data_IF_660928565750
#
_entry.id   IF_660928565750
#
_cell.length_a   1.000
_cell.length_b   1.000
_cell.length_c   1.000
_cell.angle_alpha   90.00
_cell.angle_beta   90.00
_cell.angle_gamma   90.00
#
_symmetry.space_group_name_H-M   'P 1'
#
loop_
_entity.id
_entity.type
_entity.pdbx_description
1 polymer ?
#
# COMPACT_ATOMS: atom_id res chain seq x y z
N UNK A 1 -12.04 20.93 -64.95
CA UNK A 1 -10.45 20.36 -64.28
C UNK A 1 -11.47 19.55 -63.40
N UNK A 2 -11.65 18.68 -62.85
CA UNK A 2 -12.68 18.39 -61.67
C UNK A 2 -11.79 17.45 -60.61
N UNK A 3 -11.66 18.04 -59.18
CA UNK A 3 -10.86 18.18 -58.02
C UNK A 3 -12.12 16.93 -57.60
N UNK A 4 -11.50 15.87 -57.57
CA UNK A 4 -12.05 15.26 -56.04
C UNK A 4 -10.92 15.09 -55.15
N UNK A 5 -11.86 15.53 -54.11
CA UNK A 5 -11.40 15.45 -52.33
C UNK A 5 -11.79 14.12 -51.94
N UNK A 6 -10.88 13.35 -51.55
CA UNK A 6 -10.93 11.66 -51.05
C UNK A 6 -11.78 12.35 -49.46
N UNK A 7 -12.41 11.61 -49.49
CA UNK A 7 -13.09 11.51 -48.12
C UNK A 7 -12.24 10.36 -46.94
N UNK A 8 -11.70 11.02 -45.70
CA UNK A 8 -11.10 9.87 -45.12
C UNK A 8 -11.95 9.50 -43.95
N UNK A 9 -11.90 8.95 -43.31
CA UNK A 9 -12.95 8.21 -42.22
C UNK A 9 -11.68 8.42 -41.44
N UNK A 10 -12.84 9.50 -40.17
CA UNK A 10 -12.21 9.44 -39.16
C UNK A 10 -12.31 8.89 -38.17
N UNK A 11 -11.18 7.63 -37.26
CA UNK A 11 -11.92 6.86 -37.07
C UNK A 11 -11.72 7.26 -34.89
N UNK A 12 -13.36 7.84 -34.55
CA UNK A 12 -13.33 7.89 -33.12
C UNK A 12 -13.06 7.58 -32.45
N UNK A 13 -11.94 6.73 -31.96
CA UNK A 13 -11.09 6.30 -30.54
C UNK A 13 -11.71 6.41 -29.29
N UNK A 14 -12.60 5.99 -29.16
CA UNK A 14 -13.61 5.76 -27.72
C UNK A 14 -12.88 5.58 -26.21
N UNK A 15 -12.41 6.51 -26.02
CA UNK A 15 -10.97 5.92 -24.50
C UNK A 15 -12.18 5.90 -23.67
N UNK A 16 -12.67 4.25 -23.35
CA UNK A 16 -13.50 4.49 -21.93
C UNK A 16 -12.44 4.52 -21.04
N UNK A 17 -11.88 5.70 -20.51
CA UNK A 17 -11.68 5.93 -19.40
C UNK A 17 -12.26 5.19 -18.14
N UNK A 18 -12.30 4.07 -17.92
CA UNK A 18 -12.12 3.35 -16.42
C UNK A 18 -12.06 4.34 -15.11
N UNK A 19 -12.67 4.52 -14.52
CA UNK A 19 -12.56 5.36 -13.71
C UNK A 19 -12.27 4.80 -12.31
N UNK A 20 -11.53 5.59 -11.13
CA UNK A 20 -10.78 4.56 -10.25
C UNK A 20 -12.24 4.25 -9.54
N UNK A 21 -12.16 2.73 -9.55
CA UNK A 21 -12.79 2.36 -8.52
C UNK A 21 -12.89 2.74 -6.93
N UNK A 22 -14.46 2.83 -6.46
CA UNK A 22 -14.18 3.73 -5.02
C UNK A 22 -13.64 3.08 -4.02
N UNK A 23 -12.27 3.57 -4.02
CA UNK A 23 -11.21 2.77 -2.74
C UNK A 23 -12.12 3.27 -1.33
N UNK A 24 -13.12 2.50 -1.00
CA UNK A 24 -13.62 2.33 0.33
C UNK A 24 -12.65 2.03 1.61
N UNK A 25 -11.71 2.78 2.19
CA UNK A 25 -10.91 3.13 3.12
C UNK A 25 -11.77 2.95 4.79
N UNK A 26 -11.11 1.94 5.32
CA UNK A 26 -11.85 1.72 6.39
C UNK A 26 -10.91 2.44 7.54
N UNK A 27 -10.23 3.80 7.52
CA UNK A 27 -9.38 4.56 8.09
C UNK A 27 -10.11 6.10 8.18
N UNK A 28 -11.86 6.36 7.88
CA UNK A 28 -11.96 7.41 7.58
C UNK A 28 -11.97 8.09 8.91
N UNK A 29 -12.32 7.41 10.27
CA UNK A 29 -12.94 7.81 12.05
C UNK A 29 -12.08 7.40 12.49
N UNK A 30 -10.49 7.40 12.34
CA UNK A 30 -9.43 6.72 13.35
C UNK A 30 -9.56 6.94 14.53
N UNK A 31 -9.12 6.56 15.67
CA UNK A 31 -9.84 6.82 17.12
C UNK A 31 -8.83 7.31 17.62
N UNK A 32 -8.95 8.32 18.61
CA UNK A 32 -8.56 9.65 19.24
C UNK A 32 -6.96 9.23 19.34
N UNK A 33 -6.30 8.55 19.75
CA UNK A 33 -5.34 7.85 20.67
C UNK A 33 -4.53 7.48 19.17
N UNK A 34 -4.92 7.17 18.14
CA UNK A 34 -4.37 6.81 16.87
C UNK A 34 -3.93 8.68 16.28
N UNK A 35 -4.59 9.42 16.23
CA UNK A 35 -4.44 10.49 16.24
C UNK A 35 -3.42 11.52 16.93
N UNK A 36 -3.87 11.32 17.87
CA UNK A 36 -2.77 11.73 18.96
C UNK A 36 -1.28 11.07 18.96
N UNK A 37 -0.89 10.02 18.29
CA UNK A 37 0.30 9.10 18.22
C UNK A 37 0.35 9.57 16.87
N UNK A 38 -0.12 10.01 16.01
CA UNK A 38 0.72 10.57 14.74
C UNK A 38 0.80 11.90 15.08
N UNK A 39 -0.13 12.99 15.67
CA UNK A 39 -0.09 14.25 15.95
C UNK A 39 1.70 14.44 16.51
N UNK A 40 2.16 12.96 17.42
CA UNK A 40 3.15 13.20 18.64
C UNK A 40 4.17 13.24 17.33
N UNK A 41 3.99 12.16 16.56
CA UNK A 41 5.15 12.22 14.66
C UNK A 41 5.47 13.10 14.54
N UNK A 42 4.09 14.00 14.00
CA UNK A 42 4.33 15.22 13.65
C UNK A 42 5.43 16.53 13.94
N UNK A 43 5.07 16.57 15.16
CA UNK A 43 5.73 17.60 16.16
C UNK A 43 7.17 17.03 15.94
N UNK A 44 7.54 15.99 16.57
CA UNK A 44 8.72 15.28 16.39
C UNK A 44 9.51 15.41 15.16
N UNK A 45 8.78 15.07 13.89
CA UNK A 45 9.65 15.75 12.32
C UNK A 45 9.55 17.25 12.73
N UNK A 46 8.85 18.11 13.10
CA UNK A 46 8.98 19.40 12.78
C UNK A 46 10.53 20.24 13.88
N UNK A 47 10.19 19.33 15.09
CA UNK A 47 11.16 20.01 15.99
C UNK A 47 12.48 19.34 15.76
N UNK A 48 12.68 18.00 15.08
CA UNK A 48 13.94 17.70 14.41
C UNK A 48 14.34 18.25 12.79
N UNK A 49 13.08 18.74 12.55
CA UNK A 49 13.22 18.88 11.06
C UNK A 49 14.13 20.83 11.04
N UNK A 50 13.97 21.33 12.59
CA UNK A 50 14.92 22.46 12.41
C UNK A 50 15.95 22.46 13.07
N UNK A 51 16.33 21.26 14.11
CA UNK A 51 17.80 20.90 13.87
C UNK A 51 18.57 20.03 13.33
N UNK A 52 17.98 19.52 12.45
CA UNK A 52 18.44 18.55 11.41
C UNK A 52 18.97 19.65 10.21
N UNK A 53 18.23 20.82 9.87
CA UNK A 53 18.62 21.63 9.23
C UNK A 53 20.06 22.04 9.30
N UNK A 54 20.31 22.39 10.20
CA UNK A 54 22.05 23.26 10.84
C UNK A 54 22.53 22.00 10.97
N UNK A 55 22.39 20.64 11.19
CA UNK A 55 23.11 19.47 11.59
C UNK A 55 23.42 18.74 9.92
N UNK A 56 22.57 18.46 9.10
CA UNK A 56 22.78 17.74 8.22
C UNK A 56 23.07 18.40 6.61
N UNK A 57 24.28 19.17 6.76
CA UNK A 57 24.84 19.24 6.06
C UNK A 57 25.64 18.67 4.91
N UNK A 58 26.03 17.64 6.06
CA UNK A 58 26.93 16.11 5.71
C UNK A 58 26.08 14.64 6.61
N UNK A 59 25.30 14.17 6.92
CA UNK A 59 24.71 13.34 7.46
C UNK A 59 23.75 12.82 6.71
N UNK A 60 23.97 11.19 6.10
CA UNK A 60 22.90 10.38 5.54
C UNK A 60 21.93 10.76 5.92
N UNK A 61 20.56 10.53 5.27
CA UNK A 61 19.20 10.23 5.90
C UNK A 61 19.18 8.46 6.08
N UNK A 62 19.58 7.93 7.48
CA UNK A 62 19.48 6.59 7.90
C UNK A 62 18.16 6.31 7.40
N UNK A 63 18.25 5.09 6.17
CA UNK A 63 17.19 4.73 6.10
C UNK A 63 16.36 3.28 6.63
N UNK A 64 15.04 3.71 6.84
CA UNK A 64 14.27 2.49 7.48
C UNK A 64 13.83 1.40 6.65
N UNK A 65 14.01 -0.05 7.45
CA UNK A 65 14.02 -1.38 6.45
C UNK A 65 12.55 -2.12 7.72
N UNK A 66 11.59 -1.66 6.72
CA UNK A 66 10.54 -2.76 7.24
C UNK A 66 10.56 -4.16 7.47
N UNK A 67 10.62 -4.88 8.16
CA UNK A 67 10.49 -6.54 7.82
C UNK A 67 8.87 -6.47 7.86
N UNK A 68 8.57 -7.07 6.89
CA UNK A 68 6.96 -7.24 6.32
C UNK A 68 6.49 -8.75 6.22
N UNK A 69 5.60 -9.35 6.72
CA UNK A 69 4.99 -10.40 6.95
C UNK A 69 3.51 -10.18 6.22
N UNK A 70 3.37 -11.33 5.74
CA UNK A 70 2.10 -11.40 4.43
C UNK A 70 1.02 -12.64 5.09
N UNK A 71 0.45 -12.83 5.59
CA UNK A 71 -1.18 -13.50 5.85
C UNK A 71 -2.33 -13.09 4.96
N UNK A 72 -2.22 -14.66 4.29
CA UNK A 72 -3.29 -14.74 3.39
C UNK A 72 -4.48 -15.84 3.85
N UNK A 73 -5.51 -14.89 4.80
CA UNK A 73 -6.46 -15.89 5.39
C UNK A 73 -7.40 -15.89 4.17
N UNK A 74 -7.89 -17.69 3.75
CA UNK A 74 -8.57 -17.78 2.90
C UNK A 74 -10.06 -18.66 3.35
N UNK A 75 -11.03 -18.53 2.49
CA UNK A 75 -12.15 -19.36 3.02
C UNK A 75 -11.81 -20.97 2.18
N UNK A 76 -12.56 -21.64 1.95
CA UNK A 76 -12.77 -22.91 1.66
C UNK A 76 -12.99 -22.68 0.13
N UNK A 77 -14.00 -21.57 0.10
CA UNK A 77 -14.83 -21.73 -1.25
C UNK A 77 -13.74 -21.03 -2.09
N UNK A 78 -13.20 -20.00 -1.67
CA UNK A 78 -12.38 -18.87 -2.53
C UNK A 78 -10.55 -19.15 -2.25
N UNK A 79 -10.16 -20.80 -2.12
CA UNK A 79 -9.05 -20.67 -1.75
C UNK A 79 -8.35 -20.49 -3.01
N UNK A 80 -7.00 -20.31 -3.27
CA UNK A 80 -5.83 -20.00 -4.23
C UNK A 80 -6.37 -18.81 -4.68
N UNK A 81 -7.17 -18.13 -4.49
CA UNK A 81 -7.34 -17.13 -5.53
C UNK A 81 -6.20 -15.92 -5.52
N UNK A 82 -5.58 -15.76 -4.19
CA UNK A 82 -4.36 -14.66 -4.09
C UNK A 82 -2.72 -15.42 -4.12
N UNK A 83 -2.61 -15.29 -5.42
CA UNK A 83 -1.47 -16.39 -5.72
C UNK A 83 0.09 -15.26 -5.13
N UNK A 84 1.13 -16.26 -4.89
CA UNK A 84 2.20 -15.98 -4.47
C UNK A 84 2.74 -14.40 -5.78
N UNK A 85 2.53 -14.44 -7.22
CA UNK A 85 3.08 -13.21 -7.45
C UNK A 85 2.48 -12.02 -7.62
N UNK A 86 0.95 -11.95 -6.92
CA UNK A 86 0.28 -10.87 -6.22
C UNK A 86 1.01 -10.51 -5.36
N UNK A 87 1.19 -11.19 -4.22
CA UNK A 87 1.86 -10.57 -3.22
C UNK A 87 3.00 -10.47 -3.38
N UNK A 88 4.11 -10.64 -4.20
CA UNK A 88 5.16 -9.95 -4.80
C UNK A 88 5.18 -8.80 -5.50
N UNK A 89 4.13 -8.60 -5.98
CA UNK A 89 3.80 -7.29 -7.25
C UNK A 89 4.06 -6.82 -6.17
N UNK A 90 2.94 -6.69 -5.16
CA UNK A 90 2.48 -5.88 -3.94
C UNK A 90 3.55 -5.13 -3.15
N UNK A 91 4.48 -6.31 -2.87
CA UNK A 91 5.84 -5.75 -2.15
C UNK A 91 6.76 -4.87 -2.99
N UNK A 92 6.85 -5.44 -4.52
CA UNK A 92 7.64 -4.29 -5.90
C UNK A 92 6.60 -2.64 -5.39
N UNK A 93 5.31 -2.96 -5.88
CA UNK A 93 4.89 -1.32 -5.67
C UNK A 93 5.37 -0.65 -4.22
N UNK A 94 5.22 -1.25 -2.80
CA UNK A 94 5.44 -0.78 -1.87
C UNK A 94 7.25 -0.04 -1.55
N UNK A 95 7.92 -0.73 -1.89
CA UNK A 95 9.36 -0.81 -2.48
C UNK A 95 9.16 0.83 -3.18
N UNK A 96 8.85 0.75 -4.61
CA UNK A 96 8.99 1.68 -5.35
C UNK A 96 8.14 2.76 -5.01
N UNK A 97 7.38 3.39 -4.37
CA UNK A 97 6.40 3.81 -3.79
C UNK A 97 7.13 4.67 -2.78
N UNK A 98 8.06 3.95 -1.73
CA UNK A 98 8.69 4.36 -0.51
C UNK A 98 10.01 4.83 -1.24
N UNK A 99 10.47 4.11 -2.19
CA UNK A 99 12.26 4.38 -2.07
C UNK A 99 12.54 5.88 -2.16
N UNK A 100 11.89 6.67 -2.34
CA UNK A 100 12.21 8.59 -2.78
C UNK A 100 12.22 9.20 -1.24
N UNK A 101 11.78 8.27 -0.18
CA UNK A 101 11.72 8.51 1.05
C UNK A 101 12.46 7.92 1.94
N UNK A 102 13.41 7.04 1.41
CA UNK A 102 14.44 5.83 1.86
C UNK A 102 13.93 4.95 2.73
N UNK A 103 12.74 4.20 2.72
CA UNK A 103 11.95 3.27 3.39
C UNK A 103 12.00 2.16 2.12
N UNK A 104 12.64 0.80 3.26
CA UNK A 104 12.30 -0.23 2.20
C UNK A 104 11.96 -1.19 3.02
N UNK A 105 10.90 -1.69 2.32
CA UNK A 105 10.28 -3.34 2.62
C UNK A 105 10.98 -4.52 1.97
N UNK A 106 11.26 -5.72 3.15
CA UNK A 106 11.87 -6.31 3.45
C UNK A 106 10.73 -7.81 3.74
N UNK A 107 10.57 -8.52 2.78
CA UNK A 107 9.56 -10.02 2.93
C UNK A 107 10.02 -10.73 4.02
N UNK A 108 9.22 -11.26 4.88
CA UNK A 108 10.05 -12.44 6.05
C UNK A 108 9.31 -13.40 5.82
N UNK A 109 8.36 -13.11 5.46
CA UNK A 109 7.29 -14.48 5.48
C UNK A 109 5.98 -14.33 4.76
N UNK A 110 5.29 -15.62 3.81
CA UNK A 110 4.09 -15.71 3.57
C UNK A 110 3.51 -16.25 4.41
N UNK A 111 2.43 -16.63 5.08
CA UNK A 111 1.71 -17.68 5.90
C UNK A 111 0.34 -17.95 4.73
N UNK A 112 -0.44 -18.92 4.96
CA UNK A 112 -1.81 -19.09 4.64
C UNK A 112 -2.44 -19.94 5.36
N UNK A 113 -3.96 -19.33 5.47
CA UNK A 113 -4.68 -19.94 6.57
C UNK A 113 -6.23 -19.99 6.13
N UNK A 114 -6.62 -21.21 6.09
CA UNK A 114 -7.89 -21.57 5.73
C UNK A 114 -8.87 -20.91 6.48
N UNK A 115 -9.58 -20.33 7.02
CA UNK A 115 -10.53 -20.33 8.06
C UNK A 115 -11.78 -19.10 7.77
N UNK A 116 -12.65 -19.46 7.38
CA UNK A 116 -13.94 -19.00 6.62
C UNK A 116 -14.29 -17.78 7.71
N UNK A 117 -14.42 -18.43 9.34
CA UNK A 117 -14.73 -17.42 9.59
C UNK A 117 -13.39 -15.94 10.04
N UNK A 118 -12.70 -15.85 9.88
CA UNK A 118 -11.64 -14.40 9.68
C UNK A 118 -11.57 -14.25 8.02
N UNK A 119 -11.94 -15.00 7.11
CA UNK A 119 -12.09 -14.57 5.36
C UNK A 119 -13.06 -13.70 5.69
N UNK A 120 -14.22 -13.96 6.16
CA UNK A 120 -15.49 -12.90 5.98
C UNK A 120 -15.49 -11.80 6.98
N UNK A 121 -14.28 -11.66 7.92
CA UNK A 121 -14.06 -10.02 8.72
C UNK A 121 -12.96 -9.60 8.04
N UNK A 122 -13.10 -8.24 8.21
CA UNK A 122 -11.85 -7.17 8.24
C UNK A 122 -10.82 -7.32 9.66
N UNK A 123 -11.41 -7.02 10.47
CA UNK A 123 -10.39 -7.59 11.62
C UNK A 123 -10.76 -7.84 12.90
N UNK A 124 -10.39 -9.03 13.46
CA UNK A 124 -10.95 -9.24 15.19
C UNK A 124 -9.65 -9.39 15.93
N UNK A 125 -10.21 -9.21 16.87
CA UNK A 125 -8.86 -8.85 18.03
C UNK A 125 -8.11 -10.14 18.43
N UNK A 126 -9.00 -11.68 17.96
CA UNK A 126 -8.12 -13.11 17.88
C UNK A 126 -6.98 -12.97 16.96
N UNK A 127 -7.78 -12.94 15.25
CA UNK A 127 -7.00 -13.19 14.20
C UNK A 127 -5.56 -12.38 14.41
N UNK A 128 -5.77 -11.11 15.17
CA UNK A 128 -4.51 -9.75 14.88
C UNK A 128 -3.61 -10.46 16.24
N UNK A 129 -4.30 -10.91 16.98
CA UNK A 129 -2.42 -11.88 17.86
C UNK A 129 -2.10 -13.06 17.39
N UNK A 130 -3.36 -13.88 16.61
CA UNK A 130 -3.23 -15.44 16.34
C UNK A 130 -2.14 -14.92 15.26
N UNK A 131 -1.68 -13.80 14.56
CA UNK A 131 -1.22 -13.79 13.00
C UNK A 131 -0.19 -12.94 13.31
N UNK A 132 0.11 -12.47 14.29
CA UNK A 132 1.26 -11.66 14.67
C UNK A 132 2.78 -11.94 14.57
N UNK A 133 3.75 -11.98 13.91
CA UNK A 133 5.09 -12.50 13.92
C UNK A 133 6.33 -11.38 14.33
N UNK A 134 5.96 -9.82 13.56
CA UNK A 134 6.84 -9.21 14.36
C UNK A 134 6.57 -8.78 15.70
N UNK A 135 8.08 -8.64 16.35
CA UNK A 135 8.27 -8.04 17.97
C UNK A 135 8.51 -6.52 18.12
#
# INVERSE_FOLDING_TARGET
MKLQIPLVPLLAVLNLASGPASASCGSNNPPEEALEAARSLDIDRQSTGMQVRSALHNSPREGFVIPTYLHVVESKEKAGLVTDKMLHDQMAVLNATYHPHNIQFILRNITRTMNNKWAESYYTKDKGLALRQGR
#
